data_IF_063373675064
#
_entry.id   IF_063373675064
#
_cell.length_a   1.000
_cell.length_b   1.000
_cell.length_c   1.000
_cell.angle_alpha   90.00
_cell.angle_beta   90.00
_cell.angle_gamma   90.00
#
_symmetry.space_group_name_H-M   'P 1'
#
loop_
_entity.id
_entity.type
_entity.pdbx_description
1 polymer ?
#
# COMPACT_ATOMS: atom_id res chain seq x y z
N UNK A 1 12.38 -11.08 2.40
CA UNK A 1 12.41 -10.81 3.61
C UNK A 1 13.26 -9.76 4.06
N UNK A 2 12.58 -8.92 5.26
CA UNK A 2 13.24 -7.79 6.03
C UNK A 2 13.32 -7.79 7.47
N UNK A 3 14.94 -7.41 7.77
CA UNK A 3 15.53 -7.38 8.63
C UNK A 3 15.43 -6.04 9.56
N UNK A 4 14.83 -6.59 10.60
CA UNK A 4 15.11 -5.48 11.48
C UNK A 4 15.86 -4.51 12.13
N UNK A 5 16.81 -3.70 12.18
CA UNK A 5 17.79 -3.01 12.57
C UNK A 5 17.75 -2.32 13.96
N UNK A 6 16.75 -1.70 14.00
CA UNK A 6 16.56 -0.80 15.25
C UNK A 6 15.49 -0.01 15.13
N UNK A 7 14.96 1.13 15.98
CA UNK A 7 13.88 1.76 15.70
C UNK A 7 14.51 3.69 15.66
N UNK A 8 14.43 4.60 15.02
CA UNK A 8 14.67 5.71 15.51
C UNK A 8 13.42 6.55 15.26
N UNK A 9 13.30 7.69 16.43
CA UNK A 9 11.89 8.00 16.97
C UNK A 9 10.64 7.14 16.98
N UNK A 10 10.98 6.69 17.06
CA UNK A 10 10.08 5.34 17.84
C UNK A 10 9.42 4.20 16.49
N UNK A 11 10.23 4.35 15.23
CA UNK A 11 10.05 3.89 14.02
C UNK A 11 10.63 2.99 13.66
N UNK A 12 10.10 1.72 13.10
CA UNK A 12 11.00 0.43 13.25
C UNK A 12 11.69 0.93 11.78
N UNK A 13 12.98 0.37 11.84
CA UNK A 13 13.82 0.76 10.43
C UNK A 13 14.03 -1.06 10.11
N UNK A 14 14.03 -1.57 9.06
CA UNK A 14 14.07 -2.85 8.34
C UNK A 14 14.88 -1.98 6.93
N UNK A 15 15.72 -3.39 6.62
CA UNK A 15 16.51 -3.63 5.56
C UNK A 15 15.85 -4.79 4.77
N UNK A 16 15.53 -4.66 3.53
CA UNK A 16 15.12 -5.68 2.67
C UNK A 16 16.55 -6.26 1.94
N UNK A 17 16.76 -7.76 1.92
CA UNK A 17 17.48 -8.13 1.89
C UNK A 17 18.36 -8.00 -0.01
N UNK A 18 17.48 -7.43 -1.01
CA UNK A 18 17.81 -6.26 -1.87
C UNK A 18 18.92 -4.99 -1.49
N UNK A 19 18.98 -4.84 -0.64
CA UNK A 19 19.83 -3.71 0.04
C UNK A 19 21.36 -3.82 -0.29
N UNK A 20 21.54 -5.39 0.60
CA UNK A 20 22.88 -6.03 -0.05
C UNK A 20 23.33 -6.38 -0.98
N UNK A 21 22.85 -6.41 -2.47
CA UNK A 21 22.95 -6.39 -3.39
C UNK A 21 22.99 -5.24 -4.61
N UNK A 22 22.51 -3.93 -4.35
CA UNK A 22 22.74 -2.88 -4.36
C UNK A 22 23.86 -2.11 -3.76
N UNK A 23 24.15 -2.54 -2.57
CA UNK A 23 25.44 -1.74 -1.73
C UNK A 23 26.76 -2.47 -2.36
N UNK A 24 26.44 -3.84 -2.83
CA UNK A 24 28.00 -4.23 -3.05
C UNK A 24 28.06 -3.91 -4.83
N UNK A 25 26.80 -3.51 -5.40
CA UNK A 25 26.87 -3.35 -7.25
C UNK A 25 27.40 -1.77 -6.87
N UNK A 26 27.04 -0.98 -6.10
CA UNK A 26 27.56 0.60 -6.12
C UNK A 26 28.62 0.89 -5.76
N UNK A 27 29.30 -0.32 -3.90
CA UNK A 27 30.94 0.38 -3.67
C UNK A 27 31.43 -0.94 -4.87
N UNK A 28 31.21 -1.08 -5.65
CA UNK A 28 32.18 -2.15 -6.91
C UNK A 28 31.86 -1.12 -8.17
N UNK A 29 30.98 -0.92 -8.93
CA UNK A 29 31.00 0.71 -9.31
C UNK A 29 31.94 1.60 -9.44
N UNK A 30 31.61 2.23 -7.88
CA UNK A 30 32.98 3.26 -7.28
C UNK A 30 33.83 3.06 -7.71
N UNK A 31 33.99 1.47 -6.78
CA UNK A 31 35.64 1.26 -6.76
C UNK A 31 36.38 0.86 -8.31
N UNK A 32 35.83 0.16 -9.36
CA UNK A 32 36.10 -0.12 -10.48
C UNK A 32 36.01 0.67 -11.22
N UNK A 33 35.23 1.54 -11.53
CA UNK A 33 34.93 2.74 -12.86
C UNK A 33 34.83 3.99 -12.51
N UNK A 34 34.14 4.28 -11.34
CA UNK A 34 33.88 5.76 -11.70
C UNK A 34 35.42 6.34 -10.99
N UNK A 35 36.12 6.01 -9.94
CA UNK A 35 37.09 6.28 -8.80
C UNK A 35 38.49 6.45 -9.91
N UNK A 36 39.01 5.59 -10.15
CA UNK A 36 40.01 4.89 -11.01
C UNK A 36 40.02 6.31 -12.11
N UNK A 37 38.73 6.43 -12.74
CA UNK A 37 38.76 7.42 -13.86
C UNK A 37 38.90 8.74 -13.03
N UNK A 38 37.99 9.11 -12.19
CA UNK A 38 37.96 10.82 -11.84
C UNK A 38 39.68 11.24 -11.23
N UNK A 39 40.09 9.94 -10.59
CA UNK A 39 41.05 10.27 -9.03
C UNK A 39 41.86 9.11 -9.68
N UNK A 40 42.70 9.29 -10.82
CA UNK A 40 43.61 8.04 -11.19
C UNK A 40 44.99 8.08 -10.55
N UNK A 41 45.53 6.82 -10.45
CA UNK A 41 46.62 6.78 -9.70
C UNK A 41 46.99 6.70 -7.87
N UNK A 42 45.47 6.21 -7.15
CA UNK A 42 45.22 5.33 -6.25
C UNK A 42 44.89 3.86 -6.01
N UNK A 43 45.74 3.32 -5.19
CA UNK A 43 46.18 2.35 -4.80
C UNK A 43 44.52 1.31 -4.97
N UNK A 44 44.23 0.16 -5.23
CA UNK A 44 43.25 -0.90 -5.30
C UNK A 44 42.38 -0.82 -4.08
N UNK A 45 43.05 -1.14 -2.88
CA UNK A 45 42.67 -0.64 -1.43
C UNK A 45 41.58 0.61 -1.18
N UNK A 46 42.45 1.54 -1.71
CA UNK A 46 41.80 3.20 -1.59
C UNK A 46 40.46 3.58 -2.15
N UNK A 47 40.44 3.00 -3.30
CA UNK A 47 39.62 2.85 -4.28
C UNK A 47 37.77 1.86 -3.27
N UNK A 48 38.34 0.70 -2.91
CA UNK A 48 37.55 0.00 -2.72
C UNK A 48 36.89 0.53 -1.07
N UNK A 49 37.52 1.22 -0.50
CA UNK A 49 37.41 1.98 0.65
C UNK A 49 36.70 3.33 0.42
N UNK A 50 37.26 4.02 -0.80
CA UNK A 50 36.01 5.25 -1.04
C UNK A 50 34.63 4.82 -1.57
N UNK A 51 34.59 4.09 -2.22
CA UNK A 51 33.54 3.37 -2.60
C UNK A 51 32.46 2.40 -1.64
N UNK A 52 32.97 1.69 -0.55
CA UNK A 52 32.22 1.27 0.59
C UNK A 52 31.54 2.31 1.04
N UNK A 53 32.56 3.46 1.71
CA UNK A 53 32.39 4.74 2.52
C UNK A 53 31.31 5.29 1.84
N UNK A 54 31.58 5.79 0.43
CA UNK A 54 30.48 6.90 -0.28
C UNK A 54 28.96 5.45 -0.17
N UNK A 55 29.24 4.23 -0.32
CA UNK A 55 27.73 3.38 -0.37
C UNK A 55 27.39 3.99 0.70
N UNK A 56 27.83 3.42 1.79
CA UNK A 56 27.29 3.58 3.42
C UNK A 56 27.02 5.13 3.68
N UNK A 57 27.25 6.02 2.63
CA UNK A 57 27.08 7.52 3.40
C UNK A 57 25.65 7.51 2.49
N UNK A 58 25.73 6.92 1.11
CA UNK A 58 24.63 7.10 0.17
C UNK A 58 23.20 6.28 1.13
N UNK A 59 23.27 5.48 1.09
CA UNK A 59 22.35 4.86 2.03
C UNK A 59 22.07 5.24 3.79
N UNK A 60 22.71 6.03 4.34
CA UNK A 60 22.57 6.40 5.50
C UNK A 60 21.81 8.10 4.68
N UNK A 61 22.11 8.61 3.98
CA UNK A 61 21.53 9.82 3.21
C UNK A 61 20.21 9.73 2.83
N UNK A 62 19.88 8.41 2.33
CA UNK A 62 18.45 8.01 2.07
C UNK A 62 17.49 7.67 2.88
N UNK A 63 18.25 7.22 4.49
CA UNK A 63 17.59 6.46 5.66
C UNK A 63 17.49 8.11 5.71
N UNK A 64 18.07 9.44 6.17
CA UNK A 64 17.94 10.70 6.67
C UNK A 64 16.60 11.19 5.68
N UNK A 65 16.64 11.06 4.71
CA UNK A 65 15.67 11.48 3.75
C UNK A 65 14.39 10.64 4.27
N UNK A 66 14.16 9.57 3.99
CA UNK A 66 12.95 8.66 4.49
C UNK A 66 12.49 9.57 5.86
N UNK A 67 13.19 9.67 6.87
CA UNK A 67 12.97 10.29 7.92
C UNK A 67 12.74 11.55 7.99
N UNK A 68 12.90 12.41 7.53
CA UNK A 68 12.46 13.62 7.11
C UNK A 68 10.85 13.81 6.62
N UNK A 69 10.64 13.06 5.48
CA UNK A 69 9.28 12.75 5.62
C UNK A 69 7.83 12.35 6.72
N UNK A 70 8.77 11.52 7.38
CA UNK A 70 8.16 10.76 8.60
C UNK A 70 8.40 11.83 9.72
N UNK A 71 9.40 12.60 9.66
CA UNK A 71 9.01 13.62 10.83
C UNK A 71 8.08 14.62 10.86
N UNK A 72 7.79 15.54 9.49
CA UNK A 72 6.54 16.17 9.01
C UNK A 72 5.29 15.41 9.54
N UNK A 73 5.51 14.10 8.83
CA UNK A 73 4.09 12.82 9.31
C UNK A 73 3.56 13.21 10.60
N UNK A 74 4.67 12.69 11.44
CA UNK A 74 4.31 12.01 12.58
C UNK A 74 4.21 13.35 13.49
N UNK A 75 4.94 14.73 13.18
CA UNK A 75 4.25 15.70 13.64
C UNK A 75 3.23 16.20 13.47
N UNK A 76 2.75 15.94 12.64
CA UNK A 76 1.02 16.39 12.57
C UNK A 76 -0.45 14.86 12.70
N UNK A 77 0.05 14.32 13.82
CA UNK A 77 -0.74 13.28 14.00
C UNK A 77 -0.75 11.88 13.32
N UNK A 78 -0.02 11.71 11.36
CA UNK A 78 -0.01 10.55 11.11
C UNK A 78 0.29 9.52 11.51
N UNK A 79 0.26 8.38 11.75
CA UNK A 79 0.66 7.14 12.45
C UNK A 79 1.79 6.26 10.84
N UNK A 80 3.01 6.17 11.68
CA UNK A 80 3.75 5.81 10.36
C UNK A 80 4.25 4.27 10.86
N UNK A 81 3.92 2.83 10.66
CA UNK A 81 3.96 1.54 10.49
C UNK A 81 5.74 1.30 10.80
N UNK A 82 6.47 1.90 9.90
CA UNK A 82 7.49 1.42 9.80
C UNK A 82 8.09 2.13 8.30
N UNK A 83 9.70 2.42 8.30
CA UNK A 83 10.52 2.44 6.96
C UNK A 83 11.14 1.16 6.80
N UNK A 84 11.27 0.86 5.44
CA UNK A 84 11.97 -0.45 5.01
C UNK A 84 12.78 0.24 3.73
N UNK A 85 13.91 -0.32 3.52
CA UNK A 85 15.30 0.62 2.86
C UNK A 85 14.99 -1.28 1.94
N UNK A 86 15.50 -0.81 0.89
CA UNK A 86 15.17 -1.57 -0.34
C UNK A 86 15.82 -1.63 -1.61
N UNK A 87 15.96 -2.13 -2.52
CA UNK A 87 16.78 -2.22 -4.23
C UNK A 87 16.20 -0.53 -4.69
N UNK A 88 15.46 -0.27 -4.60
CA UNK A 88 15.11 1.47 -5.40
C UNK A 88 15.01 2.64 -4.49
N UNK A 89 15.42 2.39 -3.13
CA UNK A 89 15.37 3.16 -1.63
C UNK A 89 15.22 3.08 -0.66
N UNK A 90 13.88 3.85 -0.05
CA UNK A 90 13.49 3.58 0.96
C UNK A 90 12.15 3.72 0.84
N UNK A 91 10.93 3.36 1.92
CA UNK A 91 9.49 3.49 1.43
C UNK A 91 9.26 3.76 3.59
N UNK A 92 8.30 4.59 3.42
CA UNK A 92 7.74 4.83 4.57
C UNK A 92 6.30 4.41 4.43
N UNK A 93 5.66 3.30 5.47
CA UNK A 93 4.63 2.75 5.25
C UNK A 93 3.85 3.29 6.19
N UNK A 94 3.16 4.70 5.79
CA UNK A 94 2.40 6.02 6.60
C UNK A 94 0.73 5.02 6.48
N UNK A 95 0.64 4.97 6.86
CA UNK A 95 -1.19 4.13 7.55
C UNK A 95 -2.45 4.78 7.12
N UNK A 96 -2.04 5.90 7.18
CA UNK A 96 -2.71 7.38 6.55
C UNK A 96 -2.56 7.92 5.61
N UNK A 97 -3.64 8.33 4.81
CA UNK A 97 -3.12 9.50 3.90
C UNK A 97 -3.45 10.91 4.30
N UNK A 98 -2.56 11.44 4.21
CA UNK A 98 -2.78 12.83 4.56
C UNK A 98 -4.12 13.97 3.71
N UNK A 99 -5.27 14.27 4.51
CA UNK A 99 -6.12 14.50 4.47
C UNK A 99 -6.64 15.92 4.11
N UNK A 100 -5.25 16.81 4.19
CA UNK A 100 -4.72 18.22 4.47
C UNK A 100 -3.94 18.01 2.79
N UNK A 101 -4.01 18.77 1.78
CA UNK A 101 -3.11 19.13 0.97
C UNK A 101 -2.04 20.14 1.20
N UNK A 102 -2.13 20.99 2.12
CA UNK A 102 -0.85 21.51 2.59
C UNK A 102 0.37 20.92 3.13
N UNK A 103 -0.73 19.50 3.81
CA UNK A 103 0.17 18.80 4.41
C UNK A 103 0.80 17.56 3.85
N UNK A 104 0.41 17.28 2.46
CA UNK A 104 1.63 16.49 1.41
C UNK A 104 2.32 17.24 1.18
N UNK A 105 1.91 18.47 0.75
CA UNK A 105 3.13 18.77 -0.34
C UNK A 105 4.35 19.00 0.74
N UNK A 106 4.21 19.68 2.43
CA UNK A 106 5.17 19.90 3.38
C UNK A 106 5.69 18.49 3.71
N UNK A 107 4.85 17.97 3.69
CA UNK A 107 5.35 16.35 3.88
C UNK A 107 6.02 15.75 2.43
N UNK A 108 5.62 15.44 1.42
CA UNK A 108 6.91 15.35 0.36
C UNK A 108 7.75 16.12 -0.16
N UNK A 109 7.63 17.20 0.29
CA UNK A 109 8.81 18.24 -0.13
C UNK A 109 10.23 17.63 0.94
N UNK A 110 9.85 17.29 2.22
CA UNK A 110 10.91 17.27 3.52
C UNK A 110 11.98 16.40 3.13
N UNK A 111 11.67 15.40 2.22
CA UNK A 111 13.15 14.14 2.06
C UNK A 111 13.66 14.75 0.94
N UNK A 112 13.56 15.56 -0.29
CA UNK A 112 14.56 16.54 -1.47
C UNK A 112 14.97 17.20 -0.53
N UNK A 113 14.26 18.24 -0.06
CA UNK A 113 15.12 19.83 0.84
C UNK A 113 16.32 18.98 2.08
N UNK A 114 16.28 17.88 2.59
CA UNK A 114 17.12 17.59 3.25
C UNK A 114 18.47 16.79 2.57
N UNK A 115 17.81 16.06 1.58
CA UNK A 115 19.04 15.92 0.47
C UNK A 115 19.75 17.04 -0.04
N UNK A 116 18.86 18.25 0.05
CA UNK A 116 19.56 19.34 -0.15
C UNK A 116 20.53 20.23 0.99
N UNK A 117 20.36 19.80 1.88
CA UNK A 117 21.12 20.21 2.71
C UNK A 117 22.35 19.02 2.90
N UNK A 118 22.10 18.22 3.25
CA UNK A 118 23.13 17.06 2.91
C UNK A 118 24.16 17.27 2.06
N UNK A 119 23.60 17.47 0.54
CA UNK A 119 24.56 17.88 -0.44
C UNK A 119 24.93 19.61 0.13
N UNK A 120 24.77 20.15 0.21
CA UNK A 120 25.28 21.24 0.45
C UNK A 120 26.10 21.25 1.78
N UNK A 121 26.07 20.98 2.82
CA UNK A 121 26.99 20.50 3.81
C UNK A 121 28.34 19.67 3.58
N UNK A 122 28.05 19.08 2.72
CA UNK A 122 29.15 18.00 1.71
C UNK A 122 30.17 18.48 0.80
N UNK A 123 29.40 18.95 0.16
CA UNK A 123 29.72 20.21 -0.59
C UNK A 123 30.74 21.29 -0.02
N UNK A 124 30.43 22.17 0.77
CA UNK A 124 30.92 22.79 1.90
C UNK A 124 32.18 22.00 2.51
N UNK A 125 32.03 20.95 3.06
CA UNK A 125 32.95 20.52 3.52
C UNK A 125 33.95 19.79 2.29
N UNK A 126 34.32 19.49 1.67
CA UNK A 126 34.43 18.89 0.20
C UNK A 126 35.49 20.19 -0.38
N UNK A 127 34.88 21.50 -0.38
CA UNK A 127 35.57 22.61 -0.55
C UNK A 127 36.75 23.05 0.26
N UNK A 128 35.82 22.84 1.67
CA UNK A 128 37.07 22.99 2.71
C UNK A 128 38.54 22.03 2.60
N UNK A 129 37.76 21.21 1.64
CA UNK A 129 39.10 19.85 2.08
C UNK A 129 40.01 20.27 0.93
N UNK A 130 39.23 20.59 -0.43
CA UNK A 130 40.40 21.23 -1.29
C UNK A 130 40.91 22.55 -1.16
N UNK A 131 40.58 23.11 0.00
CA UNK A 131 41.12 24.83 -0.05
C UNK A 131 42.30 23.93 1.50
N UNK A 132 42.19 23.13 2.00
CA UNK A 132 43.19 23.12 3.20
C UNK A 132 43.99 21.50 2.27
N UNK A 133 43.85 20.99 1.15
CA UNK A 133 44.73 20.06 0.59
C UNK A 133 44.75 18.74 1.48
N UNK A 134 43.45 18.37 2.03
CA UNK A 134 43.49 16.77 2.25
C UNK A 134 43.75 15.78 1.52
N UNK A 135 43.62 14.84 2.44
CA UNK A 135 44.29 13.76 1.17
C UNK A 135 42.98 13.11 0.28
N UNK A 136 43.18 13.00 -1.06
CA UNK A 136 42.54 12.51 -2.09
C UNK A 136 41.59 11.39 -1.82
N UNK A 137 41.05 10.88 -0.88
CA UNK A 137 40.45 9.59 -0.69
C UNK A 137 39.18 10.65 0.07
N UNK A 138 39.77 11.33 0.96
CA UNK A 138 38.54 12.59 1.88
C UNK A 138 37.87 13.28 0.75
N UNK A 139 38.40 13.82 -0.32
CA UNK A 139 38.17 14.99 -1.03
C UNK A 139 36.89 13.86 -2.21
N UNK A 140 37.65 12.97 -2.73
CA UNK A 140 36.93 12.46 -3.46
C UNK A 140 35.21 11.79 -2.75
N UNK A 141 35.53 11.22 -1.86
CA UNK A 141 34.35 10.75 -0.79
C UNK A 141 33.58 11.77 -0.76
N UNK A 142 33.68 13.41 0.10
CA UNK A 142 33.17 14.10 0.26
C UNK A 142 31.97 14.56 -1.32
N UNK A 143 33.24 14.80 -2.35
CA UNK A 143 32.79 15.50 -3.47
C UNK A 143 31.76 14.38 -3.99
N UNK A 144 31.71 13.29 -4.22
CA UNK A 144 31.07 11.86 -4.17
C UNK A 144 30.00 12.21 -3.60
N UNK A 145 29.91 11.93 -2.56
CA UNK A 145 28.87 11.77 -1.61
C UNK A 145 27.87 13.34 -1.92
N UNK A 146 28.25 14.61 -1.69
CA UNK A 146 27.65 15.48 -2.24
C UNK A 146 26.77 15.62 -3.62
N UNK A 147 27.66 15.31 -4.53
CA UNK A 147 27.29 15.04 -6.21
C UNK A 147 26.16 14.40 -6.19
N UNK A 148 25.88 13.23 -5.38
CA UNK A 148 24.62 11.77 -5.32
C UNK A 148 23.52 12.22 -4.46
N UNK A 149 23.69 13.33 -3.36
CA UNK A 149 22.72 13.79 -2.38
C UNK A 149 21.69 15.06 -3.02
N UNK A 150 22.77 15.59 -4.29
CA UNK A 150 22.19 17.02 -4.83
C UNK A 150 21.06 16.02 -5.93
N UNK A 151 21.83 14.86 -6.83
CA UNK A 151 21.00 14.36 -7.87
C UNK A 151 19.77 13.29 -7.19
N UNK A 152 20.17 12.74 -6.16
CA UNK A 152 18.55 12.37 -5.51
C UNK A 152 17.75 13.11 -4.52
N UNK A 153 18.00 14.30 -4.44
CA UNK A 153 17.42 15.63 -4.11
C UNK A 153 16.86 15.66 -5.44
N UNK A 154 17.05 16.67 -6.54
CA UNK A 154 17.01 16.63 -7.66
C UNK A 154 15.78 15.70 -8.73
N UNK A 155 16.07 14.42 -8.50
CA UNK A 155 15.19 13.87 -9.13
C UNK A 155 14.01 13.40 -8.79
N UNK A 156 13.89 13.21 -7.17
CA UNK A 156 12.90 13.26 -6.02
C UNK A 156 12.17 14.13 -6.37
N UNK A 157 12.70 15.71 -6.89
CA UNK A 157 11.57 16.90 -7.49
C UNK A 157 11.19 17.13 -8.63
N UNK A 158 10.96 15.54 -9.46
CA UNK A 158 10.31 15.39 -10.95
C UNK A 158 9.18 15.42 -10.58
N UNK A 159 8.36 16.26 -11.65
CA UNK A 159 6.70 16.05 -11.13
C UNK A 159 6.28 14.64 -11.37
N UNK A 160 6.63 13.72 -11.15
CA UNK A 160 6.07 12.35 -11.49
C UNK A 160 6.14 11.73 -10.61
N UNK A 161 4.85 10.98 -10.35
CA UNK A 161 4.88 9.84 -9.61
C UNK A 161 5.89 8.39 -9.66
N UNK A 162 6.17 7.83 -9.08
CA UNK A 162 5.99 7.65 -7.54
C UNK A 162 7.31 8.42 -6.57
N UNK A 163 7.60 9.48 -7.60
CA UNK A 163 8.51 10.24 -7.37
C UNK A 163 8.10 11.19 -5.90
N UNK A 164 8.76 12.03 -5.11
CA UNK A 164 8.02 13.30 -4.05
C UNK A 164 7.38 14.35 -4.85
N UNK A 165 8.36 14.78 -5.89
CA UNK A 165 7.85 15.70 -6.82
C UNK A 165 6.38 15.55 -7.52
N UNK A 166 6.24 14.39 -7.56
CA UNK A 166 5.02 14.06 -8.48
C UNK A 166 3.72 14.13 -7.08
N UNK A 167 3.98 13.62 -6.11
CA UNK A 167 3.01 13.95 -4.79
C UNK A 167 3.09 16.00 -4.29
N UNK A 168 4.42 16.49 -4.25
CA UNK A 168 4.29 18.01 -4.57
C UNK A 168 3.22 18.48 -5.73
N UNK A 169 3.28 18.22 -6.68
CA UNK A 169 2.55 18.59 -7.40
C UNK A 169 1.23 18.23 -7.73
N UNK A 170 0.54 17.02 -7.58
CA UNK A 170 -0.20 16.33 -7.07
C UNK A 170 -0.86 17.53 -6.23
N UNK A 171 -0.56 17.64 -4.63
CA UNK A 171 -0.41 18.33 -3.44
C UNK A 171 -0.99 19.83 -4.02
N UNK A 172 -0.35 20.75 -4.43
CA UNK A 172 -0.28 21.66 -5.18
C UNK A 172 -1.62 21.87 -6.16
N UNK A 173 -1.67 21.05 -6.67
CA UNK A 173 -2.87 20.86 -8.05
C UNK A 173 -4.50 21.08 -6.95
N UNK A 174 -4.30 20.00 -6.00
CA UNK A 174 -5.22 19.49 -5.34
C UNK A 174 -6.34 20.79 -4.52
N UNK A 175 -4.75 21.70 -3.85
CA UNK A 175 -4.96 22.76 -3.13
C UNK A 175 -5.87 23.71 -3.80
N UNK A 176 -5.50 24.03 -4.84
CA UNK A 176 -6.11 25.25 -6.08
C UNK A 176 -7.84 24.52 -6.30
N UNK A 177 -7.57 23.18 -6.70
CA UNK A 177 -8.88 22.42 -7.25
C UNK A 177 -9.89 21.46 -6.43
N UNK A 178 -9.48 21.91 -4.92
CA UNK A 178 -10.18 21.09 -3.93
C UNK A 178 -10.53 19.39 -4.43
N UNK A 179 -10.32 19.34 -5.28
CA UNK A 179 -10.45 17.48 -5.42
C UNK A 179 -9.47 16.99 -6.64
N UNK A 180 -8.93 15.94 -5.19
CA UNK A 180 -8.15 14.76 -5.38
C UNK A 180 -7.93 14.25 -5.65
N UNK A 181 -8.98 13.55 -6.61
CA UNK A 181 -9.04 12.20 -7.61
C UNK A 181 -8.78 13.56 -9.30
N UNK A 182 -8.95 14.59 -8.91
CA UNK A 182 -8.88 15.49 -10.41
C UNK A 182 -7.31 15.63 -10.18
N UNK A 183 -6.47 16.12 -9.30
CA UNK A 183 -5.26 16.56 -8.70
C UNK A 183 -4.38 15.14 -9.36
N UNK A 184 -4.88 13.99 -8.64
CA UNK A 184 -3.88 12.82 -9.34
C UNK A 184 -3.77 12.10 -10.60
N UNK A 185 -5.65 12.28 -11.09
CA UNK A 185 -5.37 12.24 -12.48
C UNK A 185 -4.60 13.20 -13.27
N UNK A 186 -4.39 14.33 -12.94
CA UNK A 186 -3.43 15.62 -13.75
C UNK A 186 -2.35 14.88 -13.27
N UNK A 187 -1.72 14.63 -12.36
CA UNK A 187 -0.31 14.03 -11.97
C UNK A 187 -0.04 13.08 -12.66
N UNK A 188 -1.14 12.01 -13.11
CA UNK A 188 -0.50 10.50 -13.26
C UNK A 188 -0.08 10.95 -14.70
N UNK A 189 -1.18 12.14 -15.39
CA UNK A 189 -1.10 12.05 -17.25
C UNK A 189 0.67 12.73 -17.24
N UNK A 190 1.19 14.01 -16.43
CA UNK A 190 2.12 14.32 -16.31
C UNK A 190 3.31 12.99 -16.16
N UNK A 191 2.95 12.60 -15.24
CA UNK A 191 3.99 11.41 -14.99
C UNK A 191 4.31 10.22 -16.68
N UNK A 192 2.71 10.01 -16.89
CA UNK A 192 2.63 9.08 -18.14
C UNK A 192 3.52 9.74 -19.27
N UNK A 193 3.28 11.41 -19.52
CA UNK A 193 4.10 11.82 -20.54
C UNK A 193 5.81 12.03 -20.42
N UNK A 194 6.07 12.02 -19.20
CA UNK A 194 7.58 12.22 -18.73
C UNK A 194 8.45 10.55 -18.87
N UNK A 195 7.38 9.83 -18.03
CA UNK A 195 7.63 8.12 -18.26
C UNK A 195 7.83 7.84 -20.25
N UNK A 196 6.95 8.47 -21.04
CA UNK A 196 6.93 8.04 -22.19
C UNK A 196 8.52 9.19 -22.57
N UNK A 197 8.73 10.41 -22.41
CA UNK A 197 9.64 10.70 -22.86
C UNK A 197 10.94 9.69 -22.56
N UNK A 198 10.73 9.72 -21.30
CA UNK A 198 12.65 8.73 -21.13
C UNK A 198 12.20 7.25 -22.09
N UNK A 199 11.42 6.71 -21.84
CA UNK A 199 11.48 5.60 -22.84
C UNK A 199 11.85 5.53 -24.17
N UNK A 200 11.29 6.73 -24.80
CA UNK A 200 11.52 6.94 -26.28
C UNK A 200 13.47 7.73 -26.18
N UNK A 201 13.83 8.83 -25.13
CA UNK A 201 15.03 8.90 -25.08
C UNK A 201 16.01 7.79 -24.99
N UNK A 202 15.45 6.77 -23.99
CA UNK A 202 15.85 5.47 -23.90
C UNK A 202 16.73 4.62 -24.79
N UNK A 203 15.24 4.95 -26.02
CA UNK A 203 15.43 3.90 -27.27
C UNK A 203 16.35 4.72 -28.20
N UNK A 204 16.24 5.66 -28.27
CA UNK A 204 17.28 6.73 -28.72
C UNK A 204 18.60 6.60 -28.79
N UNK A 205 18.86 6.21 -27.17
CA UNK A 205 20.64 6.07 -26.45
C UNK A 205 20.71 4.93 -27.65
N UNK A 206 19.94 3.97 -27.38
CA UNK A 206 20.15 2.40 -27.83
C UNK A 206 21.02 2.37 -29.68
N UNK A 207 19.84 3.22 -30.21
CA UNK A 207 20.20 3.68 -32.01
C UNK A 207 21.55 4.74 -31.92
N UNK A 208 21.81 5.21 -31.06
CA UNK A 208 23.46 5.67 -31.22
C UNK A 208 24.33 5.11 -30.56
N UNK A 209 23.90 3.95 -29.49
CA UNK A 209 25.47 3.36 -29.17
C UNK A 209 25.56 2.64 -27.75
N UNK A 210 24.25 3.46 -27.16
CA UNK A 210 24.65 3.37 -25.88
C UNK A 210 23.50 2.79 -25.31
N UNK A 211 23.55 1.51 -25.58
CA UNK A 211 22.72 0.40 -25.09
C UNK A 211 22.65 0.19 -23.50
N UNK A 212 23.46 0.01 -22.82
CA UNK A 212 23.27 -0.15 -21.97
C UNK A 212 22.54 0.85 -20.85
N UNK A 213 22.68 2.64 -21.34
CA UNK A 213 22.13 3.43 -20.38
C UNK A 213 20.50 3.77 -20.78
N UNK A 214 20.61 3.46 -22.74
CA UNK A 214 19.38 3.31 -23.44
C UNK A 214 18.27 2.44 -22.37
N UNK A 215 18.93 1.02 -22.10
CA UNK A 215 17.94 0.20 -21.29
C UNK A 215 17.68 0.69 -20.07
N UNK A 216 18.82 1.16 -19.47
CA UNK A 216 18.33 1.61 -17.74
C UNK A 216 17.44 2.75 -17.90
N UNK A 217 17.21 3.81 -18.95
CA UNK A 217 16.33 4.64 -18.93
C UNK A 217 15.16 4.12 -19.41
N UNK A 218 14.65 3.17 -20.36
CA UNK A 218 13.58 2.21 -20.43
C UNK A 218 12.94 2.21 -19.11
N UNK A 219 13.86 1.38 -18.52
CA UNK A 219 13.08 0.51 -17.39
C UNK A 219 12.79 1.79 -16.25
N UNK A 220 13.61 2.55 -16.19
CA UNK A 220 12.94 3.81 -14.83
C UNK A 220 11.95 4.39 -15.82
N UNK A 221 11.72 4.87 -16.94
CA UNK A 221 10.61 5.19 -17.94
C UNK A 221 9.71 4.32 -17.29
N UNK A 222 9.40 3.05 -17.38
CA UNK A 222 8.66 2.00 -16.96
C UNK A 222 8.11 2.31 -15.85
N UNK A 223 8.53 2.39 -15.02
CA UNK A 223 8.88 2.45 -13.19
C UNK A 223 7.80 3.68 -12.71
N UNK A 224 8.28 4.85 -13.74
CA UNK A 224 7.52 5.43 -13.21
C UNK A 224 6.69 5.42 -14.02
N UNK A 225 6.18 4.63 -14.86
CA UNK A 225 4.69 4.91 -15.05
C UNK A 225 3.39 4.09 -14.29
N UNK A 226 4.74 2.70 -13.97
CA UNK A 226 3.75 1.78 -13.21
C UNK A 226 3.40 2.50 -11.94
N UNK A 227 4.26 3.21 -11.15
CA UNK A 227 4.19 3.77 -10.13
C UNK A 227 2.70 4.91 -10.04
N UNK A 228 2.65 5.72 -11.23
CA UNK A 228 1.91 6.30 -11.29
C UNK A 228 0.12 6.02 -11.45
N UNK A 229 0.19 4.72 -12.44
CA UNK A 229 -0.93 4.06 -12.44
C UNK A 229 -1.61 3.45 -11.37
N UNK A 230 -0.69 3.09 -10.26
CA UNK A 230 -0.83 2.31 -8.44
C UNK A 230 -0.76 3.28 -7.94
N UNK A 231 -0.69 4.82 -7.84
CA UNK A 231 -1.16 5.88 -7.07
C UNK A 231 -2.30 6.24 -7.48
N UNK A 232 -2.86 6.69 -8.81
CA UNK A 232 -4.11 6.74 -9.28
C UNK A 232 -5.23 5.52 -8.55
N UNK A 233 -4.49 4.08 -9.10
CA UNK A 233 -5.52 3.47 -8.79
C UNK A 233 -5.62 3.39 -7.11
N UNK A 234 -4.79 3.36 -6.30
CA UNK A 234 -5.12 3.43 -4.83
C UNK A 234 -5.73 4.69 -4.32
N UNK A 235 -5.38 6.16 -4.90
CA UNK A 235 -6.34 6.68 -4.52
C UNK A 235 -8.39 6.71 -5.06
N UNK A 236 -8.35 6.13 -6.38
CA UNK A 236 -9.55 5.96 -6.73
C UNK A 236 -10.30 4.93 -5.62
N UNK A 237 -9.55 3.93 -5.04
CA UNK A 237 -9.66 3.05 -4.05
C UNK A 237 -9.86 3.74 -3.13
N UNK A 238 -9.04 3.97 -2.38
CA UNK A 238 -9.53 4.78 -1.21
C UNK A 238 -10.72 6.21 -0.90
N UNK A 239 -10.80 6.87 -1.64
CA UNK A 239 -11.87 7.82 -2.21
C UNK A 239 -13.59 6.83 -2.68
N UNK A 240 -13.47 6.12 -3.21
CA UNK A 240 -14.82 5.09 -3.61
C UNK A 240 -14.86 4.44 -1.94
N UNK A 241 -13.98 4.31 -0.84
CA UNK A 241 -14.19 3.50 0.31
C UNK A 241 -14.41 4.41 1.35
N UNK A 242 -14.62 5.82 0.89
CA UNK A 242 -14.52 7.17 1.93
C UNK A 242 -16.02 6.91 2.46
N UNK A 243 -16.18 6.82 3.88
CA UNK A 243 -17.53 7.31 4.60
C UNK A 243 -18.65 5.75 4.16
N UNK A 244 -17.69 4.32 3.69
CA UNK A 244 -18.25 3.32 3.94
C UNK A 244 -18.11 2.53 5.06
N UNK A 245 -18.82 1.81 6.06
CA UNK A 245 -18.82 1.29 6.70
C UNK A 245 -18.70 -0.35 6.20
N UNK A 246 -18.19 -1.36 7.36
CA UNK A 246 -18.24 -2.59 6.88
C UNK A 246 -19.57 -3.29 7.13
N UNK A 247 -20.32 -2.61 7.96
CA UNK A 247 -21.85 -3.04 7.99
C UNK A 247 -22.97 -2.25 7.09
N UNK A 248 -22.44 -1.88 6.03
CA UNK A 248 -23.31 -1.37 4.79
C UNK A 248 -22.73 -2.10 3.65
N UNK A 249 -22.01 -3.28 3.81
CA UNK A 249 -21.47 -3.97 2.64
C UNK A 249 -21.41 -5.37 2.82
N UNK A 250 -21.70 -5.52 4.33
CA UNK A 250 -21.35 -7.25 5.03
C UNK A 250 -22.40 -8.09 3.98
N UNK A 251 -22.27 -9.03 4.34
CA UNK A 251 -23.33 -10.25 3.81
C UNK A 251 -23.91 -10.37 5.13
N UNK A 252 -25.05 -10.06 5.46
CA UNK A 252 -25.67 -10.47 6.71
C UNK A 252 -26.09 -11.69 7.40
N UNK A 253 -26.69 -12.36 5.97
CA UNK A 253 -27.07 -14.31 6.70
C UNK A 253 -26.08 -15.15 6.44
N UNK A 254 -24.90 -14.56 7.26
CA UNK A 254 -23.88 -15.82 7.09
C UNK A 254 -24.46 -17.38 7.19
N UNK A 255 -23.95 -18.14 6.43
CA UNK A 255 -24.13 -19.74 6.16
C UNK A 255 -23.08 -19.71 7.69
N UNK A 256 -23.71 -20.32 9.05
CA UNK A 256 -22.45 -21.04 9.92
C UNK A 256 -22.42 -22.63 10.43
N UNK A 257 -21.45 -22.61 10.87
CA UNK A 257 -21.19 -24.51 10.57
C UNK A 257 -21.02 -24.46 12.19
N UNK A 258 -21.42 -25.90 12.80
CA UNK A 258 -21.45 -26.28 13.98
C UNK A 258 -19.69 -26.71 14.48
N UNK A 259 -19.16 -26.62 15.42
CA UNK A 259 -17.97 -26.85 15.70
C UNK A 259 -17.70 -28.26 15.84
N UNK A 260 -18.77 -28.98 15.90
CA UNK A 260 -18.89 -30.75 16.14
C UNK A 260 -18.60 -31.52 14.65
N UNK A 261 -19.43 -30.56 13.71
CA UNK A 261 -19.06 -31.37 12.16
C UNK A 261 -17.48 -31.50 11.75
N UNK A 262 -17.79 -33.03 11.44
CA UNK A 262 -16.73 -33.25 10.60
C UNK A 262 -15.86 -32.86 9.09
N UNK A 263 -14.84 -32.73 9.15
CA UNK A 263 -14.33 -31.78 8.03
C UNK A 263 -15.19 -32.33 6.30
N UNK A 264 -15.08 -34.05 7.13
CA UNK A 264 -15.62 -34.49 5.44
C UNK A 264 -17.15 -34.02 4.90
N UNK A 265 -18.47 -34.03 6.50
CA UNK A 265 -19.03 -33.49 6.12
C UNK A 265 -19.02 -32.36 5.68
N UNK A 266 -17.85 -31.14 6.23
CA UNK A 266 -17.92 -29.70 6.23
C UNK A 266 -17.90 -29.78 4.05
N UNK A 267 -16.81 -30.84 4.05
CA UNK A 267 -16.49 -30.26 2.45
C UNK A 267 -18.12 -31.09 1.44
N UNK A 268 -18.39 -32.06 1.96
CA UNK A 268 -19.67 -32.79 1.15
C UNK A 268 -20.53 -31.55 1.40
N UNK A 269 -20.76 -31.45 2.42
CA UNK A 269 -22.06 -30.77 2.82
C UNK A 269 -22.21 -29.34 2.21
N UNK A 270 -21.04 -28.44 2.36
CA UNK A 270 -21.29 -26.78 2.47
C UNK A 270 -19.88 -26.86 1.49
N UNK A 271 -18.72 -26.58 1.08
CA UNK A 271 -17.91 -26.29 0.20
C UNK A 271 -18.14 -26.77 -0.99
N UNK A 272 -18.80 -28.19 -1.36
CA UNK A 272 -19.38 -28.54 -2.87
C UNK A 272 -20.58 -28.10 -3.33
N UNK A 273 -20.94 -27.35 -2.06
CA UNK A 273 -22.43 -27.28 -2.31
C UNK A 273 -22.87 -25.59 -2.19
N UNK A 274 -22.50 -24.97 -1.51
CA UNK A 274 -22.70 -23.16 -1.33
C UNK A 274 -21.55 -22.92 -2.34
N UNK A 275 -20.36 -23.27 -2.50
CA UNK A 275 -18.90 -22.80 -3.14
C UNK A 275 -18.46 -21.55 -2.48
N UNK A 276 -18.80 -21.25 -1.16
CA UNK A 276 -17.46 -20.45 -0.03
C UNK A 276 -16.60 -20.73 0.20
N UNK A 277 -15.56 -19.57 0.40
CA UNK A 277 -14.23 -20.07 0.17
C UNK A 277 -14.11 -20.08 2.30
N UNK A 278 -14.97 -19.85 3.28
CA UNK A 278 -15.33 -20.49 3.98
C UNK A 278 -16.08 -19.99 5.09
N UNK A 279 -16.79 -20.12 6.33
CA UNK A 279 -17.52 -20.78 7.06
C UNK A 279 -17.22 -20.37 8.43
N UNK A 280 -17.96 -19.30 9.24
CA UNK A 280 -17.58 -18.93 10.39
C UNK A 280 -18.25 -20.21 11.21
N UNK A 281 -17.48 -20.49 12.47
CA UNK A 281 -17.42 -21.91 13.47
C UNK A 281 -18.44 -21.14 14.31
N UNK A 282 -19.57 -21.68 14.89
CA UNK A 282 -20.59 -20.29 15.68
C UNK A 282 -21.32 -21.62 16.51
N UNK A 283 -21.47 -21.42 17.88
CA UNK A 283 -21.84 -22.10 19.08
C UNK A 283 -22.59 -21.60 19.85
N UNK A 284 -24.08 -21.87 20.05
CA UNK A 284 -24.47 -21.32 21.14
C UNK A 284 -24.87 -19.54 20.71
N UNK A 285 -24.67 -18.81 19.69
CA UNK A 285 -24.50 -17.82 19.10
C UNK A 285 -23.38 -16.50 19.31
N UNK A 286 -22.33 -17.67 19.83
CA UNK A 286 -21.06 -17.51 19.67
C UNK A 286 -19.97 -17.46 18.84
N UNK A 287 -19.51 -16.91 18.34
CA UNK A 287 -17.95 -17.36 17.43
C UNK A 287 -16.85 -17.61 17.56
N UNK A 288 -16.63 -19.30 17.67
CA UNK A 288 -15.75 -20.00 17.75
C UNK A 288 -13.98 -19.50 16.71
N UNK A 289 -14.87 -19.26 15.64
CA UNK A 289 -13.59 -18.98 14.88
C UNK A 289 -14.36 -18.79 13.38
N UNK A 290 -13.03 -19.26 12.25
CA UNK A 290 -13.53 -19.60 11.00
C UNK A 290 -12.57 -20.43 10.08
N UNK A 291 -13.89 -21.05 9.64
CA UNK A 291 -13.09 -22.63 8.63
C UNK A 291 -13.10 -21.98 7.43
N UNK A 292 -12.09 -22.13 6.43
CA UNK A 292 -11.35 -21.93 5.40
C UNK A 292 -11.01 -23.26 4.39
N UNK A 293 -11.03 -23.18 3.17
CA UNK A 293 -10.62 -24.07 2.31
C UNK A 293 -8.98 -24.55 2.16
N UNK A 294 -8.24 -23.11 2.98
CA UNK A 294 -6.87 -23.60 3.19
C UNK A 294 -6.99 -24.65 4.38
N UNK A 295 -7.63 -24.73 5.46
CA UNK A 295 -7.44 -25.47 7.09
C UNK A 295 -8.12 -26.58 6.12
N UNK A 296 -9.40 -27.06 5.67
CA UNK A 296 -9.26 -28.25 5.12
C UNK A 296 -8.00 -28.81 4.21
N UNK A 297 -7.22 -28.16 3.41
CA UNK A 297 -6.25 -28.61 2.49
C UNK A 297 -4.87 -29.50 4.20
N UNK A 298 -4.84 -28.07 5.00
CA UNK A 298 -4.47 -28.96 5.58
C UNK A 298 -4.26 -30.19 6.47
N UNK A 299 -5.75 -30.60 6.49
CA UNK A 299 -6.36 -31.72 7.32
C UNK A 299 -5.76 -32.93 6.45
N UNK A 300 -5.23 -34.16 6.48
CA UNK A 300 -4.92 -35.23 5.94
C UNK A 300 -6.62 -36.00 5.52
N UNK A 301 -7.03 -36.50 4.36
CA UNK A 301 -7.60 -37.11 3.66
C UNK A 301 -8.43 -38.41 4.86
N UNK A 302 -7.05 -38.70 5.32
CA UNK A 302 -7.39 -40.24 6.28
C UNK A 302 -8.12 -39.74 7.71
N UNK A 303 -8.11 -38.43 8.07
CA UNK A 303 -8.25 -37.66 9.36
C UNK A 303 -9.94 -36.79 8.65
N UNK A 304 -10.20 -36.82 8.26
CA UNK A 304 -11.41 -35.69 7.87
C UNK A 304 -12.30 -36.37 8.56
N UNK A 305 -12.29 -37.53 8.27
CA UNK A 305 -14.06 -38.25 8.99
C UNK A 305 -13.86 -38.04 10.34
N UNK A 306 -12.65 -38.08 10.87
CA UNK A 306 -12.25 -37.82 12.51
C UNK A 306 -12.50 -36.76 13.08
N UNK A 307 -11.73 -35.56 11.93
CA UNK A 307 -11.17 -34.33 12.63
C UNK A 307 -12.50 -33.39 12.52
N UNK A 308 -13.02 -32.78 13.65
CA UNK A 308 -13.95 -31.52 13.58
C UNK A 308 -13.17 -30.17 12.84
N UNK A 309 -14.66 -29.48 12.83
CA UNK A 309 -14.39 -27.90 11.91
C UNK A 309 -13.62 -26.73 13.21
N UNK A 310 -14.22 -27.35 14.68
CA UNK A 310 -13.28 -27.21 15.82
C UNK A 310 -11.80 -27.03 15.90
N UNK A 311 -11.09 -27.84 15.67
CA UNK A 311 -10.21 -28.85 15.40
C UNK A 311 -9.44 -27.97 14.04
N UNK A 312 -9.76 -27.92 13.38
CA UNK A 312 -9.50 -27.35 11.99
C UNK A 312 -9.82 -25.73 11.49
N UNK A 313 -10.34 -25.30 12.30
CA UNK A 313 -10.60 -23.59 11.99
C UNK A 313 -9.51 -22.66 12.85
N UNK A 314 -9.22 -21.40 11.78
CA UNK A 314 -8.62 -21.01 12.24
C UNK A 314 -9.19 -19.81 13.87
N UNK A 315 -9.03 -19.92 15.58
CA UNK A 315 -9.91 -19.38 16.28
C UNK A 315 -9.95 -18.17 16.18
N UNK A 316 -11.32 -17.86 17.12
CA UNK A 316 -11.88 -16.19 16.78
C UNK A 316 -10.33 -15.05 16.64
N UNK A 317 -9.02 -15.91 18.08
CA UNK A 317 -8.04 -14.65 18.61
C UNK A 317 -7.00 -14.93 17.83
N UNK A 318 -7.24 -15.42 16.61
CA UNK A 318 -6.28 -14.91 14.92
C UNK A 318 -7.02 -14.70 13.92
N UNK A 319 -8.25 -15.00 13.96
CA UNK A 319 -8.61 -14.64 12.90
C UNK A 319 -9.12 -12.63 12.55
N UNK A 320 -9.43 -12.21 11.83
CA UNK A 320 -9.72 -10.83 11.69
C UNK A 320 -11.00 -10.58 11.91
N UNK A 321 -11.19 -9.95 12.93
CA UNK A 321 -12.87 -9.72 13.36
C UNK A 321 -12.80 -7.89 13.92
N UNK A 322 -13.66 -7.48 12.79
CA UNK A 322 -14.22 -6.15 12.81
C UNK A 322 -15.40 -5.62 13.43
N UNK A 323 -15.68 -4.27 13.54
CA UNK A 323 -16.95 -4.03 14.25
C UNK A 323 -17.92 -3.67 12.65
N UNK A 324 -19.20 -3.67 12.80
CA UNK A 324 -20.27 -3.16 12.09
C UNK A 324 -19.62 -1.64 11.52
N UNK A 325 -19.41 -0.80 12.38
CA UNK A 325 -19.13 0.60 12.37
C UNK A 325 -17.64 1.18 12.14
N UNK A 326 -16.99 -0.30 11.76
CA UNK A 326 -15.21 -0.23 11.19
C UNK A 326 -15.44 0.30 9.30
N UNK A 327 -14.34 0.97 9.41
CA UNK A 327 -14.05 1.89 7.49
C UNK A 327 -13.97 0.30 7.15
N UNK A 328 -14.66 0.45 5.86
CA UNK A 328 -14.38 -1.01 4.51
C UNK A 328 -12.64 -0.36 4.11
N UNK A 329 -12.34 0.75 4.46
CA UNK A 329 -10.96 0.84 3.96
C UNK A 329 -10.24 -0.12 5.03
N UNK A 330 -10.41 0.38 6.02
CA UNK A 330 -9.42 -0.08 7.12
C UNK A 330 -9.71 -1.96 7.20
N UNK A 331 -10.75 -2.29 7.03
CA UNK A 331 -11.17 -3.49 6.73
C UNK A 331 -10.10 -4.03 5.85
N UNK A 332 -10.30 -3.24 4.54
CA UNK A 332 -9.31 -3.81 3.81
C UNK A 332 -8.24 -3.92 3.45
N UNK A 333 -7.81 -3.23 4.34
CA UNK A 333 -5.73 -2.95 5.09
C UNK A 333 -5.62 -4.03 5.87
N UNK A 334 -6.49 -4.29 7.09
CA UNK A 334 -6.51 -5.47 7.91
C UNK A 334 -6.74 -7.27 7.41
N UNK A 335 -7.74 -6.95 5.96
CA UNK A 335 -7.18 -8.37 5.37
C UNK A 335 -5.84 -8.27 4.87
N UNK A 336 -5.81 -7.67 4.17
CA UNK A 336 -4.06 -7.35 3.47
C UNK A 336 -2.60 -7.11 4.18
N UNK A 337 -2.59 -6.94 5.58
CA UNK A 337 -1.68 -6.94 6.59
C UNK A 337 -1.87 -8.08 7.36
N UNK A 338 -3.27 -9.16 7.14
CA UNK A 338 -3.23 -9.95 7.69
C UNK A 338 -3.10 -11.68 6.95
N UNK A 339 -3.09 -10.87 5.22
CA UNK A 339 -2.96 -12.10 3.94
C UNK A 339 -4.20 -12.83 3.91
N UNK A 340 -5.31 -11.94 4.38
CA UNK A 340 -6.67 -13.03 4.45
C UNK A 340 -7.48 -12.56 3.76
N UNK A 341 -8.29 -13.45 2.93
CA UNK A 341 -9.32 -12.49 1.95
C UNK A 341 -10.79 -12.20 2.48
N UNK A 342 -11.09 -12.34 3.88
CA UNK A 342 -11.97 -11.92 4.69
C UNK A 342 -12.18 -12.12 5.86
N UNK A 343 -12.60 -11.01 6.66
CA UNK A 343 -12.84 -10.45 8.05
C UNK A 343 -14.28 -11.22 8.71
N UNK A 344 -14.89 -11.25 10.13
CA UNK A 344 -15.95 -11.98 10.74
C UNK A 344 -16.08 -10.34 11.50
N UNK A 345 -17.34 -10.39 10.81
CA UNK A 345 -17.97 -8.57 11.63
C UNK A 345 -19.32 -8.91 12.67
N UNK A 346 -18.31 -8.80 13.81
CA UNK A 346 -18.89 -8.94 15.11
C UNK A 346 -19.18 -8.25 16.39
N UNK A 347 -20.55 -8.25 16.49
CA UNK A 347 -20.91 -6.83 17.09
C UNK A 347 -21.64 -7.55 19.16
N UNK A 348 -21.11 -7.15 19.64
CA UNK A 348 -20.99 -7.54 21.01
C UNK A 348 -20.91 -9.05 21.06
N UNK A 349 -19.86 -9.57 20.48
CA UNK A 349 -19.53 -11.05 21.09
C UNK A 349 -20.09 -11.60 19.49
N UNK A 350 -21.48 -11.38 18.96
CA UNK A 350 -22.15 -12.22 17.89
C UNK A 350 -21.84 -11.95 16.52
N UNK A 351 -21.61 -13.08 15.82
CA UNK A 351 -21.45 -12.48 14.19
C UNK A 351 -22.69 -12.13 13.66
N UNK A 352 -22.60 -10.53 13.28
CA UNK A 352 -23.36 -9.91 12.73
C UNK A 352 -23.41 -9.99 10.91
N UNK A 353 -22.09 -10.29 10.73
CA UNK A 353 -22.24 -10.29 9.23
C UNK A 353 -20.73 -11.11 8.79
N UNK A 354 -20.28 -11.38 7.61
CA UNK A 354 -18.64 -11.32 7.07
C UNK A 354 -18.55 -10.58 5.76
N UNK A 355 -17.30 -10.18 5.68
CA UNK A 355 -16.98 -9.27 4.64
C UNK A 355 -15.77 -10.24 3.95
N UNK A 356 -16.09 -10.25 2.32
CA UNK A 356 -14.74 -10.11 2.27
C UNK A 356 -13.94 -9.28 1.07
N UNK A 357 -12.80 -9.83 0.47
CA UNK A 357 -12.43 -8.63 -0.57
C UNK A 357 -13.06 -8.17 -1.80
N UNK A 358 -13.85 -9.52 -2.10
CA UNK A 358 -14.82 -9.25 -3.57
C UNK A 358 -15.93 -8.42 -2.88
N UNK A 359 -16.10 -8.64 -1.95
CA UNK A 359 -17.76 -7.31 -1.18
C UNK A 359 -17.20 -6.11 -1.88
N UNK A 360 -15.84 -5.93 -1.12
CA UNK A 360 -15.19 -4.55 -1.06
C UNK A 360 -14.92 -4.09 -2.63
N UNK A 361 -14.36 -4.88 -3.40
CA UNK A 361 -14.32 -4.62 -4.42
C UNK A 361 -15.48 -4.67 -6.02
N UNK A 362 -16.57 -5.05 -4.98
CA UNK A 362 -17.88 -5.12 -6.27
C UNK A 362 -18.27 -4.07 -5.19
N UNK A 363 -18.23 -3.50 -4.27
CA UNK A 363 -18.38 -1.77 -3.83
C UNK A 363 -18.10 -0.19 -4.58
N UNK A 364 -16.71 -1.06 -5.01
CA UNK A 364 -15.85 0.02 -5.37
C UNK A 364 -16.72 0.12 -6.87
N UNK A 365 -16.38 -0.71 -7.44
CA UNK A 365 -16.95 -1.43 -9.19
C UNK A 365 -18.50 -0.52 -9.26
N UNK A 366 -19.13 -0.86 -8.26
CA UNK A 366 -20.29 -0.17 -8.19
C UNK A 366 -20.32 1.50 -8.21
N UNK A 367 -20.02 1.71 -7.01
CA UNK A 367 -19.62 2.93 -6.94
C UNK A 367 -18.91 4.08 -7.99
N UNK A 368 -18.09 3.22 -8.48
CA UNK A 368 -17.29 4.12 -10.22
C UNK A 368 -18.56 3.88 -11.23
N UNK A 369 -18.88 2.95 -11.56
CA UNK A 369 -20.20 2.85 -12.41
C UNK A 369 -21.06 3.70 -12.24
N UNK A 370 -21.63 3.55 -11.05
CA UNK A 370 -22.95 5.18 -10.96
C UNK A 370 -22.73 6.54 -10.74
N UNK A 371 -21.03 6.68 -10.89
CA UNK A 371 -20.28 8.24 -10.79
C UNK A 371 -20.54 8.74 -9.38
N UNK A 372 -20.82 7.27 -8.44
CA UNK A 372 -21.00 8.01 -6.73
C UNK A 372 -19.65 8.34 -6.45
N UNK A 373 -18.84 8.67 -7.42
CA UNK A 373 -17.35 8.66 -7.15
C UNK A 373 -16.75 10.22 -5.98
N UNK A 374 -16.66 10.56 -5.10
CA UNK A 374 -16.37 11.40 -3.91
C UNK A 374 -17.47 12.28 -3.84
N UNK A 375 -18.48 11.52 -3.15
CA UNK A 375 -19.48 11.94 -2.44
C UNK A 375 -19.33 13.62 -1.61
N UNK A 376 -20.04 14.57 -1.93
CA UNK A 376 -19.94 15.77 -0.75
C UNK A 376 -19.70 15.24 0.23
N UNK A 377 -18.87 15.89 1.29
CA UNK A 377 -19.26 15.84 2.59
C UNK A 377 -20.52 15.80 3.19
N UNK A 378 -21.24 14.93 3.49
CA UNK A 378 -22.67 14.74 4.38
C UNK A 378 -23.03 14.15 3.53
N UNK A 379 -22.83 13.51 2.39
CA UNK A 379 -23.89 12.33 1.76
C UNK A 379 -24.01 11.75 3.08
N UNK A 380 -25.35 11.62 3.62
CA UNK A 380 -25.63 10.57 4.65
C UNK A 380 -26.63 9.25 3.18
N UNK A 381 -26.10 8.01 3.10
CA UNK A 381 -26.58 7.27 2.81
C UNK A 381 -28.10 7.14 2.90
N UNK A 382 -29.07 7.04 1.95
CA UNK A 382 -30.49 6.88 2.25
C UNK A 382 -30.34 5.24 2.66
N UNK A 383 -30.50 4.97 3.73
CA UNK A 383 -30.33 3.52 4.60
C UNK A 383 -31.99 3.01 3.29
N UNK A 384 -31.21 2.06 2.83
CA UNK A 384 -32.01 1.28 1.87
C UNK A 384 -33.36 0.90 2.78
N UNK A 385 -34.66 1.87 3.05
CA UNK A 385 -35.87 1.22 3.40
C UNK A 385 -36.37 0.06 2.32
N UNK A 386 -35.58 -0.31 1.99
CA UNK A 386 -36.29 -1.71 1.58
C UNK A 386 -36.67 -2.64 2.00
N UNK A 387 -37.54 -2.61 2.98
CA UNK A 387 -38.32 -3.79 3.60
C UNK A 387 -38.79 -4.49 2.26
N UNK A 388 -38.63 -5.39 1.58
CA UNK A 388 -39.23 -6.06 0.96
C UNK A 388 -40.02 -6.85 2.07
N UNK A 389 -41.14 -6.47 2.11
CA UNK A 389 -42.72 -7.09 2.62
C UNK A 389 -43.00 -8.24 1.80
N UNK A 390 -42.72 -9.84 2.76
CA UNK A 390 -43.40 -10.69 1.73
C UNK A 390 -44.96 -10.97 2.76
N UNK A 391 -45.79 -11.48 1.75
CA UNK A 391 -47.11 -11.61 1.95
C UNK A 391 -46.80 -12.71 3.35
N UNK A 392 -47.82 -12.33 4.07
CA UNK A 392 -47.83 -13.28 5.77
C UNK A 392 -48.80 -14.71 5.46
N UNK A 393 -49.39 -14.65 4.01
CA UNK A 393 -50.11 -15.93 3.46
C UNK A 393 -49.20 -16.38 2.76
N UNK A 394 -48.92 -16.27 1.51
CA UNK A 394 -48.56 -16.99 0.84
C UNK A 394 -46.81 -17.16 0.35
N UNK A 395 -46.32 -15.32 1.19
CA UNK A 395 -44.66 -15.40 1.08
C UNK A 395 -44.50 -14.63 0.20
N UNK A 396 -44.86 -14.58 -1.17
CA UNK A 396 -44.63 -13.69 -2.33
C UNK A 396 -43.89 -12.46 -1.74
N UNK A 397 -43.21 -11.62 -2.36
CA UNK A 397 -42.56 -10.54 -2.56
C UNK A 397 -43.73 -9.71 -2.80
N UNK A 398 -43.74 -8.52 -1.84
CA UNK A 398 -44.77 -7.37 -2.31
C UNK A 398 -44.07 -6.13 -2.46
N UNK A 399 -44.50 -5.38 -3.61
CA UNK A 399 -44.32 -3.76 -3.76
C UNK A 399 -44.05 -2.91 -2.39
N UNK A 400 -43.27 -1.93 -2.31
CA UNK A 400 -43.44 -1.37 -0.85
C UNK A 400 -44.72 -0.45 -0.73
N UNK A 401 -45.60 -0.75 0.26
CA UNK A 401 -47.26 0.05 0.57
C UNK A 401 -47.96 -0.68 -0.04
N UNK A 402 -47.54 -2.05 -0.45
CA UNK A 402 -48.22 -3.26 -0.85
C UNK A 402 -49.91 -3.11 0.10
N UNK A 403 -51.27 -2.79 -0.34
CA UNK A 403 -52.72 -3.43 0.90
C UNK A 403 -52.57 -4.63 0.30
N UNK A 404 -52.75 -4.97 -0.62
CA UNK A 404 -53.26 -6.63 -1.23
C UNK A 404 -51.86 -7.17 -1.78
N UNK A 405 -51.83 -8.30 -1.38
CA UNK A 405 -51.04 -9.17 -2.32
C UNK A 405 -51.45 -9.39 -3.71
N UNK A 406 -50.80 -9.03 -4.81
CA UNK A 406 -50.70 -9.26 -6.18
C UNK A 406 -50.86 -11.06 -6.32
N UNK A 407 -50.35 -11.93 -5.92
CA UNK A 407 -50.49 -13.69 -6.17
C UNK A 407 -51.72 -14.11 -5.36
N UNK A 408 -51.95 -13.89 -4.32
CA UNK A 408 -53.11 -14.07 -3.25
C UNK A 408 -53.92 -13.63 -2.92
N UNK A 409 -54.27 -12.61 -3.41
CA UNK A 409 -55.06 -11.22 -2.81
C UNK A 409 -55.40 -10.86 -1.51
N UNK A 410 -54.22 -11.73 -0.40
CA UNK A 410 -54.64 -11.23 1.13
C UNK A 410 -54.29 -9.89 1.12
N UNK A 411 -55.22 -9.58 2.15
CA UNK A 411 -55.07 -7.90 2.60
C UNK A 411 -54.07 -8.01 3.43
N UNK A 412 -52.49 -6.96 3.65
CA UNK A 412 -51.46 -6.96 4.41
C UNK A 412 -51.32 -6.21 5.28
N UNK A 413 -50.95 -6.30 6.23
CA UNK A 413 -51.04 -5.01 7.64
C UNK A 413 -50.55 -4.13 6.79
N UNK A 414 -50.74 -2.94 7.66
CA UNK A 414 -50.62 -1.69 7.45
C UNK A 414 -49.41 -0.82 7.52
#
# INVERSE_FOLDING_TARGET
MSIRIGKIMGIPIRIHYTLWFVFVLIAWSLAVGYMPHEYPGLGVVTYWTIGVVSAVILFVSILVHELSHSYVAKKNGLPIARITLFFFGGVSEITEEPQDPGLEVRMAAAGPLMSFVIAAVLGVLWYVGELSKASVPIIATLGYAGLINALLGAFNLLPAFPLDGGRVFRGSIWKHSNNLIQATKTATRVSEGFSLLMMFGGFVLIIFGDFIDGIWIIVLGWFIKSGAETSLKQTLVGQALTGVSVGNIMTKNVLTVPPEITVQRLVSDYFLVYHHGGYPVVKDGQVLGLVTLQCVRNVPRERREYETAQQAMIPCERAVVVKPSTSALDAMQSMAKNKVGRVLVVDDGKLVGITTREDIVKTVQTRHDLELGAGRPGATFPTPAIRAAHCIQCGALLPVGAKFCTECGAKQPA
#
